data_IF_829204534670
#
_entry.id   IF_829204534670
#
_cell.length_a   1.000
_cell.length_b   1.000
_cell.length_c   1.000
_cell.angle_alpha   90.00
_cell.angle_beta   90.00
_cell.angle_gamma   90.00
#
_symmetry.space_group_name_H-M   'P 1'
#
loop_
_entity.id
_entity.type
_entity.pdbx_description
1 polymer ?
#
# COMPACT_ATOMS: atom_id res chain seq x y z
N UNK A 1 9.22 23.84 7.30
CA UNK A 1 9.76 22.43 7.28
C UNK A 1 9.77 22.12 8.85
N UNK A 2 10.15 22.02 9.69
CA UNK A 2 10.36 21.46 11.07
C UNK A 2 8.81 20.87 11.93
N UNK A 3 8.18 21.45 11.45
CA UNK A 3 6.15 20.96 12.35
C UNK A 3 6.23 19.98 10.90
N UNK A 4 6.66 19.94 9.33
CA UNK A 4 6.14 18.94 8.22
C UNK A 4 6.98 17.49 8.89
N UNK A 5 8.25 17.58 8.99
CA UNK A 5 8.94 16.48 9.90
C UNK A 5 8.60 15.84 10.78
N UNK A 6 8.60 16.66 12.08
CA UNK A 6 7.48 16.23 12.91
C UNK A 6 6.65 15.42 12.55
N UNK A 7 5.82 15.70 11.93
CA UNK A 7 3.95 15.17 12.12
C UNK A 7 4.48 13.94 10.86
N UNK A 8 5.53 14.17 9.81
CA UNK A 8 5.65 12.74 9.16
C UNK A 8 6.58 11.81 10.10
N UNK A 9 7.75 12.06 10.91
CA UNK A 9 7.58 11.12 11.97
C UNK A 9 7.08 10.74 12.65
N UNK A 10 6.19 11.15 13.45
CA UNK A 10 4.60 10.76 14.42
C UNK A 10 3.78 10.04 13.36
N UNK A 11 3.46 10.31 11.76
CA UNK A 11 2.47 9.73 11.02
C UNK A 11 3.60 8.24 10.77
N UNK A 12 4.93 7.82 11.07
CA UNK A 12 5.13 6.71 10.52
C UNK A 12 5.37 5.88 12.27
N UNK A 13 5.63 6.80 13.08
CA UNK A 13 5.46 5.88 14.26
C UNK A 13 4.46 5.67 14.83
N UNK A 14 3.36 6.08 14.88
CA UNK A 14 1.92 5.53 15.34
C UNK A 14 1.45 4.30 14.74
N UNK A 15 2.39 4.46 13.47
CA UNK A 15 1.70 3.15 12.28
C UNK A 15 2.73 2.28 13.04
N UNK A 16 3.86 2.17 13.02
CA UNK A 16 5.02 1.28 13.54
C UNK A 16 4.28 0.77 14.87
N UNK A 17 3.82 1.31 15.74
CA UNK A 17 3.47 1.10 17.08
C UNK A 17 2.30 0.51 17.10
N UNK A 18 1.65 0.56 15.97
CA UNK A 18 0.13 -0.21 15.61
C UNK A 18 -1.27 0.67 16.21
N UNK A 19 -1.10 1.86 16.19
CA UNK A 19 -2.29 2.60 16.37
C UNK A 19 -3.37 2.45 15.80
N UNK A 20 -4.56 1.82 16.31
CA UNK A 20 -5.61 1.14 15.33
C UNK A 20 -6.92 2.43 15.58
N UNK A 21 -6.53 3.69 15.80
CA UNK A 21 -7.11 5.27 15.92
C UNK A 21 -7.17 5.79 14.90
N UNK A 22 -5.92 5.36 14.10
CA UNK A 22 -5.85 6.27 12.64
C UNK A 22 -5.24 7.36 13.04
N UNK A 23 -5.22 8.17 14.02
CA UNK A 23 -4.10 9.00 14.12
C UNK A 23 -3.33 9.23 13.19
N UNK A 24 -2.25 8.42 12.48
CA UNK A 24 -1.41 8.81 11.31
C UNK A 24 -2.02 9.74 10.40
N UNK A 25 -3.49 9.64 10.08
CA UNK A 25 -4.12 9.92 9.09
C UNK A 25 -4.54 11.10 9.00
N UNK A 26 -4.59 11.61 10.47
CA UNK A 26 -4.80 13.22 11.14
C UNK A 26 -3.44 14.11 10.93
N UNK A 27 -2.55 13.14 11.02
CA UNK A 27 -1.07 13.93 10.43
C UNK A 27 -0.71 14.07 9.35
N UNK A 28 -1.04 12.99 8.72
CA UNK A 28 -1.02 13.09 6.90
C UNK A 28 -1.75 14.24 6.30
N UNK A 29 -3.40 14.08 6.68
CA UNK A 29 -4.21 15.78 6.25
C UNK A 29 -3.39 17.01 6.61
N UNK A 30 -2.86 17.02 8.22
CA UNK A 30 -2.51 18.20 8.25
C UNK A 30 -0.88 18.45 7.44
N UNK A 31 0.01 17.54 7.12
CA UNK A 31 1.03 17.20 6.22
C UNK A 31 0.94 17.75 5.18
N UNK A 32 -0.19 17.44 4.26
CA UNK A 32 -0.57 17.80 3.43
C UNK A 32 -0.67 19.28 3.07
N UNK A 33 -1.39 19.77 3.84
CA UNK A 33 -1.61 21.18 4.30
C UNK A 33 -0.32 22.26 4.14
N UNK A 34 0.42 21.82 4.88
CA UNK A 34 2.26 22.24 5.05
C UNK A 34 2.43 21.98 3.82
N UNK A 35 2.48 21.20 3.13
CA UNK A 35 3.34 21.16 1.61
C UNK A 35 2.58 21.96 0.98
N UNK A 36 0.98 22.01 0.54
CA UNK A 36 0.91 22.95 -0.37
C UNK A 36 1.14 24.26 0.30
N UNK A 37 1.31 24.84 1.64
CA UNK A 37 2.09 26.47 1.60
C UNK A 37 3.71 26.38 1.53
N UNK A 38 3.96 25.08 1.49
CA UNK A 38 5.74 25.17 0.85
C UNK A 38 5.84 25.57 -0.48
N UNK A 39 5.31 24.69 -0.96
CA UNK A 39 5.06 24.91 -2.90
C UNK A 39 4.68 25.82 -3.37
N UNK A 40 3.49 26.67 -1.88
CA UNK A 40 3.33 28.25 -2.69
C UNK A 40 4.00 28.98 -2.63
N UNK A 41 4.80 29.09 -1.79
CA UNK A 41 6.22 29.60 -1.27
C UNK A 41 7.28 30.00 -2.25
N UNK A 42 7.52 31.23 -2.09
CA UNK A 42 9.08 31.13 -2.94
C UNK A 42 9.91 30.81 -2.22
N UNK A 43 10.49 29.58 -2.50
CA UNK A 43 11.66 29.11 -1.62
C UNK A 43 12.75 30.47 -1.58
N UNK A 44 12.94 30.88 -0.64
CA UNK A 44 14.25 31.73 -0.17
C UNK A 44 15.34 30.87 -0.44
N UNK A 45 16.09 30.89 -1.46
CA UNK A 45 17.53 30.23 -1.94
C UNK A 45 18.08 29.29 -0.75
N UNK A 46 17.34 28.20 -0.64
CA UNK A 46 17.91 27.77 0.95
C UNK A 46 18.97 26.51 0.56
N UNK A 47 20.22 26.30 1.15
CA UNK A 47 20.92 25.84 1.21
C UNK A 47 20.21 24.06 1.09
N UNK A 48 21.63 23.42 0.39
CA UNK A 48 21.45 22.38 -0.58
C UNK A 48 20.40 21.19 0.77
N UNK A 49 20.82 21.32 1.84
CA UNK A 49 20.64 20.22 2.87
C UNK A 49 18.91 20.65 3.33
N UNK A 50 18.36 21.55 3.13
CA UNK A 50 17.14 21.80 3.57
C UNK A 50 16.01 21.17 2.43
N UNK A 51 16.46 20.98 1.31
CA UNK A 51 15.54 21.19 0.01
C UNK A 51 16.18 19.18 0.04
N UNK A 52 17.19 18.62 0.39
CA UNK A 52 17.28 17.02 0.22
C UNK A 52 16.21 16.52 1.66
N UNK A 53 16.14 17.30 3.02
CA UNK A 53 15.26 17.15 3.98
C UNK A 53 13.84 17.12 3.67
N UNK A 54 13.20 18.13 2.85
CA UNK A 54 12.07 18.28 2.15
C UNK A 54 12.19 17.14 1.13
N UNK A 55 13.03 16.80 0.25
CA UNK A 55 12.60 15.82 -0.06
C UNK A 55 12.54 14.01 -0.03
N UNK A 56 13.22 14.04 0.90
CA UNK A 56 12.67 12.60 2.16
C UNK A 56 12.01 12.68 2.67
N UNK A 57 11.68 13.89 2.99
CA UNK A 57 9.99 13.94 4.04
C UNK A 57 8.99 13.90 2.58
N UNK A 58 9.14 14.39 1.89
CA UNK A 58 7.90 14.42 0.26
C UNK A 58 8.10 12.66 0.46
N UNK A 59 8.67 12.00 0.36
CA UNK A 59 9.04 10.66 -0.35
C UNK A 59 8.53 9.77 1.09
N UNK A 60 8.67 10.01 2.33
CA UNK A 60 7.80 9.21 3.23
C UNK A 60 6.58 9.52 3.38
N UNK A 61 6.01 10.97 3.39
CA UNK A 61 4.57 11.27 2.72
C UNK A 61 4.12 10.80 1.50
N UNK A 62 4.44 10.17 0.70
CA UNK A 62 4.16 9.78 -0.69
C UNK A 62 3.93 8.35 -0.59
N UNK A 63 5.09 7.78 0.20
CA UNK A 63 4.83 6.36 0.50
C UNK A 63 3.85 5.99 1.40
N UNK A 64 3.77 6.50 2.70
CA UNK A 64 2.69 6.29 3.55
C UNK A 64 0.88 6.34 2.99
N UNK A 65 1.29 7.74 2.29
CA UNK A 65 -0.40 8.10 1.63
C UNK A 65 -0.69 6.45 0.30
N UNK A 66 -0.06 6.33 -0.32
CA UNK A 66 -0.01 5.25 -1.39
C UNK A 66 0.11 3.80 -0.49
N UNK A 67 0.44 3.39 0.54
CA UNK A 67 0.47 2.19 0.40
C UNK A 67 -0.52 1.74 1.34
N UNK A 68 -1.53 3.29 2.24
CA UNK A 68 -2.29 2.99 3.29
C UNK A 68 -4.06 2.74 2.62
N UNK A 69 -4.06 2.97 0.99
CA UNK A 69 -4.88 2.48 0.13
C UNK A 69 -5.80 1.06 -0.07
N UNK A 70 -5.17 0.38 0.59
CA UNK A 70 -5.80 -1.07 0.84
C UNK A 70 -7.22 -1.76 0.92
N UNK A 71 -8.02 -0.23 1.30
CA UNK A 71 -9.66 -0.89 0.80
C UNK A 71 -10.31 0.42 -0.08
N UNK A 72 -11.40 0.15 -0.49
CA UNK A 72 -11.69 0.90 -1.69
C UNK A 72 -11.79 2.18 -0.83
N UNK A 73 -12.14 3.56 -1.78
CA UNK A 73 -11.72 4.48 -1.81
C UNK A 73 -12.94 5.34 -0.98
N UNK A 74 -12.85 6.06 -0.26
CA UNK A 74 -14.17 6.59 0.34
C UNK A 74 -14.85 5.64 1.46
N UNK A 75 -13.74 4.04 1.71
CA UNK A 75 -14.69 3.25 2.39
C UNK A 75 -14.38 3.47 3.69
N UNK A 76 -13.75 4.55 4.13
CA UNK A 76 -13.27 5.13 5.97
C UNK A 76 -13.03 6.33 5.63
N UNK A 77 -13.91 7.08 5.66
CA UNK A 77 -13.88 8.58 5.99
C UNK A 77 -12.57 9.32 6.61
N UNK A 78 -12.30 8.62 7.64
CA UNK A 78 -11.20 8.73 8.42
C UNK A 78 -10.18 8.63 7.87
N UNK A 79 -9.81 7.34 7.27
CA UNK A 79 -8.82 6.99 6.49
C UNK A 79 -8.64 7.78 5.04
N UNK A 80 -9.41 8.35 4.36
CA UNK A 80 -9.20 8.72 3.19
C UNK A 80 -8.43 9.90 3.17
N UNK A 81 -7.48 9.68 2.04
CA UNK A 81 -6.51 11.42 1.58
C UNK A 81 -6.94 11.41 0.44
N UNK A 82 -6.24 12.70 -0.05
CA UNK A 82 -6.48 12.71 -1.77
C UNK A 82 -5.93 12.16 -2.31
N UNK A 83 -5.51 11.99 -3.54
CA UNK A 83 -4.48 11.48 -4.70
C UNK A 83 -4.29 13.35 -5.33
N UNK A 84 -3.09 13.45 -4.87
CA UNK A 84 -2.68 15.07 -5.34
C UNK A 84 -1.98 14.86 -6.44
N UNK A 85 -2.23 15.38 -7.68
CA UNK A 85 -1.23 15.48 -8.79
C UNK A 85 -0.26 16.62 -8.41
N UNK A 86 -0.52 17.67 -7.59
CA UNK A 86 0.27 18.75 -7.47
C UNK A 86 1.80 18.39 -7.05
N UNK A 87 2.29 17.06 -6.25
CA UNK A 87 3.17 16.25 -5.91
C UNK A 87 4.29 15.74 -6.87
N UNK A 88 3.47 15.82 -8.50
CA UNK A 88 4.24 14.99 -9.29
C UNK A 88 5.18 16.06 -10.03
N UNK A 89 4.65 16.76 -10.20
CA UNK A 89 5.59 18.71 -10.23
C UNK A 89 6.75 18.33 -9.34
N UNK A 90 6.46 18.67 -8.54
CA UNK A 90 7.33 18.57 -7.12
C UNK A 90 8.31 17.16 -7.18
N UNK A 91 8.12 16.32 -7.06
CA UNK A 91 8.63 14.60 -6.80
C UNK A 91 9.52 15.27 -8.60
N UNK A 92 9.16 15.39 -9.56
CA UNK A 92 10.40 15.65 -11.00
C UNK A 92 11.71 16.60 -10.49
N UNK A 93 11.43 17.36 -9.01
CA UNK A 93 12.76 18.48 -8.77
C UNK A 93 13.67 17.48 -8.18
N UNK A 94 12.70 16.27 -7.54
CA UNK A 94 13.43 15.56 -6.25
C UNK A 94 14.42 14.60 -6.55
N UNK A 95 14.18 14.10 -8.18
CA UNK A 95 15.11 13.33 -8.44
C UNK A 95 16.49 13.56 -8.45
N UNK A 96 16.87 14.77 -7.94
CA UNK A 96 18.42 14.87 -8.20
C UNK A 96 18.81 14.76 -6.93
N UNK A 97 18.25 14.20 -5.81
CA UNK A 97 18.78 13.50 -4.62
C UNK A 97 19.28 12.28 -4.62
N UNK A 98 20.03 11.72 -4.06
CA UNK A 98 20.49 10.38 -4.01
C UNK A 98 19.40 9.33 -3.04
N UNK A 99 18.88 10.45 -1.83
CA UNK A 99 17.86 9.81 -1.09
C UNK A 99 16.64 9.26 -2.02
N UNK A 100 16.26 9.16 -3.41
CA UNK A 100 14.79 9.70 -3.88
C UNK A 100 14.74 7.89 -4.57
N UNK A 101 13.94 7.43 -3.78
CA UNK A 101 13.34 6.08 -3.86
C UNK A 101 13.72 5.25 -3.01
N UNK A 102 14.42 5.80 -2.17
CA UNK A 102 15.28 4.40 -0.85
C UNK A 102 14.07 3.92 -0.28
N UNK A 103 12.85 4.61 0.43
CA UNK A 103 11.77 4.41 1.56
C UNK A 103 10.82 3.38 0.21
N UNK A 104 10.89 3.20 -0.80
CA UNK A 104 9.93 2.74 -1.60
C UNK A 104 11.08 1.51 -2.34
N UNK A 105 12.01 1.03 -1.89
CA UNK A 105 12.95 -0.19 -2.31
C UNK A 105 12.98 -0.81 -3.04
N UNK A 106 12.59 0.36 -4.65
CA UNK A 106 11.94 -0.11 -5.99
C UNK A 106 10.69 -0.22 -6.33
N UNK A 107 9.78 -0.31 -5.59
CA UNK A 107 8.15 -1.09 -5.61
C UNK A 107 7.73 0.70 -6.09
N UNK A 108 8.23 1.98 -5.92
CA UNK A 108 7.11 3.40 -6.32
C UNK A 108 6.34 3.15 -7.21
N UNK A 109 6.96 2.63 -8.54
CA UNK A 109 5.93 2.70 -9.48
C UNK A 109 4.87 2.16 -9.21
N UNK A 110 4.69 0.61 -8.65
CA UNK A 110 3.30 0.01 -8.29
C UNK A 110 2.98 0.79 -6.85
N UNK A 111 3.51 1.33 -6.19
CA UNK A 111 2.61 1.67 -4.88
C UNK A 111 1.86 2.92 -5.72
N UNK A 112 2.71 3.98 -6.52
CA UNK A 112 1.32 5.08 -6.65
C UNK A 112 0.37 4.34 -7.60
N UNK A 113 0.02 3.33 -7.94
CA UNK A 113 -1.12 2.63 -8.56
C UNK A 113 -2.56 2.32 -7.70
N UNK A 114 -1.98 1.90 -6.98
CA UNK A 114 -2.52 1.78 -5.82
C UNK A 114 -3.97 2.66 -5.35
N UNK A 115 -3.50 4.17 -5.18
CA UNK A 115 -4.96 4.96 -5.38
C UNK A 115 -6.28 4.66 -6.29
N UNK A 116 -5.52 4.58 -7.56
CA UNK A 116 -6.44 4.52 -8.91
C UNK A 116 -7.14 3.19 -8.77
N UNK A 117 -6.47 1.74 -8.30
CA UNK A 117 -6.88 0.74 -7.66
C UNK A 117 -8.41 0.86 -6.71
N UNK A 118 -8.00 1.86 -5.98
CA UNK A 118 -9.20 1.85 -4.83
C UNK A 118 -10.19 2.54 -5.37
N UNK A 119 -9.85 3.49 -6.20
CA UNK A 119 -11.53 4.51 -6.92
C UNK A 119 -11.78 3.33 -7.54
N UNK A 120 -11.07 2.60 -8.49
CA UNK A 120 -12.10 1.64 -9.34
C UNK A 120 -12.69 0.68 -8.67
N UNK A 121 -12.23 0.34 -7.21
CA UNK A 121 -13.28 -0.37 -6.32
C UNK A 121 -13.98 0.34 -5.79
N UNK A 122 -14.20 1.35 -5.65
CA UNK A 122 -15.35 1.93 -4.73
C UNK A 122 -16.12 2.06 -5.62
N UNK A 123 -15.69 2.64 -7.18
CA UNK A 123 -17.13 2.76 -8.49
C UNK A 123 -17.87 1.29 -8.64
N UNK A 124 -16.64 0.49 -8.60
CA UNK A 124 -17.53 -1.13 -9.23
C UNK A 124 -18.22 -1.59 -8.01
N UNK A 125 -18.58 -1.04 -6.97
CA UNK A 125 -19.34 -1.86 -5.70
C UNK A 125 -20.91 -0.60 -6.24
N UNK A 126 -21.07 0.00 -6.90
CA UNK A 126 -21.99 0.55 -7.27
C UNK A 126 -22.34 0.39 -8.37
N UNK A 127 -21.68 -0.11 -9.16
CA UNK A 127 -22.07 -0.47 -10.72
C UNK A 127 -22.66 -1.63 -10.84
N UNK A 128 -23.83 -2.11 -11.63
CA UNK A 128 -24.24 -3.92 -11.54
C UNK A 128 -23.21 -4.57 -12.84
N UNK A 129 -22.81 -3.93 -14.00
CA UNK A 129 -22.06 -4.25 -14.77
C UNK A 129 -20.86 -3.33 -14.53
N UNK A 130 -19.63 -3.88 -15.61
CA UNK A 130 -18.76 -2.72 -15.52
C UNK A 130 -19.34 -1.90 -16.38
N UNK A 131 -19.09 -0.81 -16.26
CA UNK A 131 -19.05 0.90 -17.63
C UNK A 131 -17.96 0.77 -17.89
N UNK A 132 -18.12 1.38 -19.08
CA UNK A 132 -17.20 1.49 -20.36
C UNK A 132 -16.36 2.15 -19.60
N UNK A 133 -16.17 3.24 -18.66
CA UNK A 133 -14.67 4.18 -17.65
C UNK A 133 -14.65 3.52 -16.78
N UNK A 134 -14.94 2.48 -15.99
CA UNK A 134 -14.19 1.13 -15.41
C UNK A 134 -13.76 0.47 -16.42
N UNK A 135 -14.09 -0.42 -17.50
CA UNK A 135 -13.45 -0.99 -17.96
C UNK A 135 -12.30 -0.60 -18.66
N UNK A 136 -12.22 0.27 -18.79
CA UNK A 136 -11.30 1.41 -19.67
C UNK A 136 -9.79 1.41 -18.33
N UNK A 137 -10.28 2.03 -17.42
CA UNK A 137 -9.43 2.34 -16.11
C UNK A 137 -9.15 0.95 -15.53
N UNK A 138 -9.54 0.18 -15.57
CA UNK A 138 -9.23 -1.60 -15.55
C UNK A 138 -8.54 -1.95 -16.54
N UNK A 139 -8.69 -1.63 -17.71
CA UNK A 139 -7.24 -2.33 -18.50
C UNK A 139 -6.22 -1.31 -18.85
N UNK A 140 -6.28 -0.13 -18.49
CA UNK A 140 -5.24 0.84 -18.55
C UNK A 140 -4.19 0.72 -17.19
N UNK A 141 -5.07 0.23 -15.66
CA UNK A 141 -3.61 0.03 -14.56
C UNK A 141 -3.40 -1.65 -14.89
N UNK A 142 -4.38 -2.35 -15.04
CA UNK A 142 -3.63 -3.25 -16.10
C UNK A 142 -2.32 -3.39 -16.81
N UNK A 143 -2.16 -2.61 -18.05
CA UNK A 143 -1.18 -3.10 -19.03
C UNK A 143 0.01 -1.73 -17.87
N UNK A 144 -0.45 -1.00 -17.48
CA UNK A 144 1.08 -0.03 -16.50
C UNK A 144 1.53 -1.46 -15.53
N UNK A 145 0.49 -2.24 -14.78
CA UNK A 145 1.14 -3.52 -13.92
C UNK A 145 2.14 -4.23 -14.66
N UNK A 146 1.51 -4.65 -15.72
CA UNK A 146 1.83 -6.26 -16.53
C UNK A 146 3.24 -5.42 -17.38
N UNK A 147 3.09 -4.06 -17.61
CA UNK A 147 4.59 -3.82 -18.50
C UNK A 147 5.35 -2.97 -17.19
N UNK A 148 5.26 -3.08 -16.26
CA UNK A 148 6.18 -2.19 -15.30
C UNK A 148 7.47 -3.16 -15.21
N UNK A 149 8.81 -2.06 -15.09
CA UNK A 149 9.95 -2.66 -14.75
C UNK A 149 10.26 -2.53 -13.50
N UNK A 150 11.01 -3.13 -13.07
CA UNK A 150 12.08 -2.70 -12.11
C UNK A 150 13.33 -1.77 -11.93
N UNK A 151 13.02 -0.38 -11.52
CA UNK A 151 14.35 0.21 -11.74
C UNK A 151 15.36 -0.55 -11.46
N UNK A 152 16.65 0.09 -11.85
CA UNK A 152 17.78 -0.24 -11.21
C UNK A 152 18.75 -0.05 -9.92
N UNK A 153 18.84 -1.04 -9.37
CA UNK A 153 19.46 -0.21 -7.22
C UNK A 153 19.94 0.73 -7.86
N UNK A 154 19.64 1.78 -7.07
CA UNK A 154 20.38 2.99 -6.66
C UNK A 154 22.35 2.76 -5.93
N UNK A 155 22.02 1.48 -4.96
CA UNK A 155 23.46 0.99 -4.66
C UNK A 155 23.44 -0.53 -5.25
N UNK A 156 24.53 -1.10 -6.34
CA UNK A 156 24.35 -2.62 -6.58
C UNK A 156 24.79 -3.06 -5.28
N UNK A 157 23.82 -3.62 -4.83
CA UNK A 157 23.86 -4.70 -3.27
C UNK A 157 23.33 -6.17 -3.81
N UNK A 158 24.77 -6.72 -4.32
CA UNK A 158 24.63 -8.28 -5.05
C UNK A 158 24.03 -8.77 -3.71
N UNK A 159 24.22 -8.70 -2.56
CA UNK A 159 24.22 -9.92 -1.39
C UNK A 159 22.36 -9.96 -1.13
N UNK A 160 21.52 -9.25 -1.59
CA UNK A 160 20.02 -9.48 -1.77
C UNK A 160 19.72 -9.05 -2.93
N UNK A 161 20.19 -9.23 -3.66
CA UNK A 161 19.44 -8.70 -5.46
C UNK A 161 18.53 -9.57 -5.35
N UNK A 162 18.91 -11.00 -5.34
CA UNK A 162 17.54 -12.31 -5.20
C UNK A 162 16.29 -11.70 -5.03
N UNK A 163 16.12 -11.48 -3.14
CA UNK A 163 15.47 -11.49 -2.57
C UNK A 163 14.67 -9.86 -3.23
N UNK A 164 15.67 -8.99 -3.80
CA UNK A 164 14.64 -7.72 -4.28
C UNK A 164 13.93 -8.23 -5.16
N UNK A 165 14.25 -9.20 -6.45
CA UNK A 165 13.86 -8.99 -7.41
C UNK A 165 12.29 -10.01 -7.08
N UNK A 166 12.41 -10.47 -5.83
CA UNK A 166 11.19 -11.76 -5.66
C UNK A 166 10.08 -10.56 -4.96
N UNK A 167 10.92 -9.77 -4.24
CA UNK A 167 9.91 -8.78 -3.10
C UNK A 167 9.64 -7.83 -4.49
N UNK A 168 9.97 -7.22 -5.25
CA UNK A 168 9.58 -6.37 -6.37
C UNK A 168 8.06 -7.25 -7.43
N UNK A 169 8.31 -8.38 -7.11
CA UNK A 169 7.19 -9.54 -8.09
C UNK A 169 5.77 -9.38 -7.17
N UNK A 170 6.30 -9.94 -5.60
CA UNK A 170 5.64 -9.89 -5.25
C UNK A 170 4.37 -8.45 -4.58
N UNK A 171 5.24 -7.45 -4.83
CA UNK A 171 4.63 -6.03 -5.29
C UNK A 171 3.42 -6.29 -6.27
N UNK A 172 3.80 -6.28 -6.93
CA UNK A 172 3.61 -6.53 -8.36
C UNK A 172 1.86 -7.69 -8.56
N UNK A 173 2.38 -8.70 -8.21
CA UNK A 173 1.14 -9.81 -8.24
C UNK A 173 0.14 -9.01 -6.85
N UNK A 174 0.62 -8.46 -5.66
CA UNK A 174 -0.58 -7.95 -4.67
C UNK A 174 -1.16 -6.83 -5.78
N UNK A 175 -0.69 -5.89 -6.54
CA UNK A 175 -1.54 -4.82 -6.88
C UNK A 175 -2.25 -5.52 -7.97
N UNK A 176 -1.72 -6.26 -8.91
CA UNK A 176 -2.89 -6.90 -9.99
C UNK A 176 -3.75 -7.78 -8.86
N UNK A 177 -3.80 -8.23 -8.15
CA UNK A 177 -4.54 -9.12 -6.94
C UNK A 177 -5.57 -8.30 -6.64
N UNK A 178 -5.05 -7.17 -6.28
CA UNK A 178 -6.21 -6.17 -5.52
C UNK A 178 -6.75 -5.45 -6.74
N UNK A 179 -6.36 -5.25 -8.51
CA UNK A 179 -6.82 -4.87 -9.38
C UNK A 179 -8.52 -5.72 -9.86
N UNK A 180 -7.63 -7.12 -9.93
CA UNK A 180 -9.25 -8.14 -10.25
C UNK A 180 -9.78 -8.03 -8.80
N UNK A 181 -10.24 -8.19 -7.81
CA UNK A 181 -10.98 -7.81 -7.08
C UNK A 181 -11.53 -6.51 -6.94
N UNK A 182 -10.60 -5.20 -7.34
CA UNK A 182 -11.54 -4.59 -7.29
C UNK A 182 -12.84 -4.12 -8.67
N UNK A 183 -12.18 -5.47 -9.81
CA UNK A 183 -12.88 -5.03 -10.91
C UNK A 183 -14.26 -5.81 -11.10
N UNK A 184 -14.11 -7.31 -10.41
CA UNK A 184 -14.88 -8.19 -9.87
C UNK A 184 -14.96 -8.63 -8.50
N UNK A 185 -15.95 -7.48 -7.79
CA UNK A 185 -16.65 -7.75 -6.35
C UNK A 185 -17.26 -8.91 -6.16
N UNK A 186 -17.95 -9.40 -6.75
CA UNK A 186 -18.62 -10.61 -7.00
C UNK A 186 -17.58 -11.58 -7.22
N UNK A 187 -16.53 -11.69 -7.50
CA UNK A 187 -15.08 -12.76 -7.69
C UNK A 187 -15.12 -14.33 -7.36
N UNK A 188 -16.16 -14.08 -6.06
CA UNK A 188 -16.50 -15.32 -5.18
C UNK A 188 -17.41 -16.65 -6.04
N UNK A 189 -18.23 -15.77 -6.70
CA UNK A 189 -19.66 -15.86 -7.45
C UNK A 189 -19.09 -16.89 -8.93
N UNK A 190 -17.71 -16.73 -9.39
CA UNK A 190 -17.61 -16.98 -10.80
C UNK A 190 -16.20 -17.72 -10.71
N UNK A 191 -16.33 -18.94 -11.35
CA UNK A 191 -14.95 -20.29 -10.80
C UNK A 191 -13.79 -19.17 -11.48
N UNK A 192 -13.62 -18.99 -12.62
CA UNK A 192 -13.03 -18.60 -13.21
C UNK A 192 -11.80 -17.17 -12.60
N UNK A 193 -12.83 -16.40 -12.04
CA UNK A 193 -12.23 -15.22 -11.29
C UNK A 193 -11.80 -16.09 -10.19
N UNK A 194 -12.38 -16.94 -9.28
CA UNK A 194 -11.65 -17.15 -8.31
C UNK A 194 -10.70 -18.43 -8.33
N UNK A 195 -10.24 -19.03 -9.18
CA UNK A 195 -8.82 -19.29 -9.46
C UNK A 195 -7.99 -18.21 -9.84
N UNK A 196 -8.22 -17.34 -10.67
CA UNK A 196 -6.83 -16.74 -10.77
C UNK A 196 -6.74 -15.85 -9.71
N UNK A 197 -7.65 -15.18 -8.47
CA UNK A 197 -7.42 -14.55 -7.29
C UNK A 197 -6.46 -15.52 -6.56
N UNK A 198 -6.82 -16.83 -6.57
CA UNK A 198 -6.20 -18.11 -5.53
C UNK A 198 -4.86 -17.82 -6.47
N UNK A 199 -4.75 -18.17 -7.45
CA UNK A 199 -3.09 -18.30 -8.09
C UNK A 199 -2.39 -17.13 -7.60
N UNK A 200 -2.54 -15.85 -7.99
CA UNK A 200 -1.86 -14.76 -7.68
C UNK A 200 -1.79 -14.87 -5.80
N UNK A 201 -2.85 -15.39 -4.84
CA UNK A 201 -2.29 -15.28 -3.58
C UNK A 201 -0.96 -16.44 -2.85
N UNK A 202 -1.44 -17.73 -4.18
CA UNK A 202 -0.22 -18.76 -3.80
C UNK A 202 1.17 -18.30 -4.67
N UNK A 203 1.11 -17.27 -5.41
CA UNK A 203 2.67 -16.89 -6.07
C UNK A 203 2.79 -15.78 -4.82
N UNK A 204 2.25 -14.77 -4.41
CA UNK A 204 2.81 -13.73 -3.32
C UNK A 204 3.03 -14.72 -1.76
N UNK A 205 2.48 -15.62 -1.59
CA UNK A 205 2.89 -16.57 -0.60
C UNK A 205 4.40 -17.07 -0.73
N UNK A 206 4.55 -17.41 -2.01
CA UNK A 206 5.86 -18.16 -2.09
C UNK A 206 7.16 -16.92 -2.01
N UNK A 207 6.50 -15.65 -2.86
CA UNK A 207 7.70 -14.84 -3.18
C UNK A 207 8.15 -14.44 -1.58
N UNK A 208 6.47 -14.37 -0.79
CA UNK A 208 6.98 -14.10 0.51
C UNK A 208 8.13 -14.41 1.53
N UNK A 209 8.09 -16.23 1.43
CA UNK A 209 8.33 -16.97 1.87
C UNK A 209 10.28 -16.63 1.21
N UNK A 210 10.44 -16.38 -0.10
CA UNK A 210 11.41 -16.23 -0.27
C UNK A 210 11.97 -14.96 0.03
N UNK A 211 11.76 -13.56 0.03
CA UNK A 211 11.96 -12.59 0.29
C UNK A 211 11.99 -12.68 1.70
N UNK A 212 12.13 -13.21 3.28
CA UNK A 212 11.98 -13.60 4.26
C UNK A 212 13.29 -13.16 4.64
N UNK A 213 13.38 -12.80 6.02
CA UNK A 213 15.08 -12.55 5.99
C UNK A 213 15.62 -11.42 5.66
N UNK A 214 15.21 -10.84 4.64
CA UNK A 214 16.09 -9.62 3.76
C UNK A 214 15.17 -8.07 3.98
N UNK A 215 16.29 -7.05 4.30
CA UNK A 215 15.76 -6.07 3.96
C UNK A 215 14.36 -5.33 3.93
N UNK A 216 13.97 -6.23 2.79
CA UNK A 216 12.55 -5.65 1.68
C UNK A 216 11.48 -6.13 2.70
N UNK A 217 11.75 -7.15 3.26
CA UNK A 217 10.62 -7.21 4.06
C UNK A 217 9.83 -6.46 5.01
N UNK A 218 10.60 -4.94 4.81
CA UNK A 218 9.94 -3.70 5.13
C UNK A 218 8.74 -2.81 4.44
N UNK A 219 8.91 -3.26 3.01
CA UNK A 219 7.82 -3.06 1.89
C UNK A 219 6.17 -3.97 1.91
N UNK A 220 6.79 -5.24 2.41
CA UNK A 220 5.64 -6.30 2.31
C UNK A 220 4.56 -6.29 3.30
N UNK A 221 4.41 -5.57 4.05
CA UNK A 221 3.42 -5.63 4.97
C UNK A 221 1.86 -5.15 4.16
N UNK A 222 2.03 -4.00 3.41
CA UNK A 222 0.83 -3.26 2.66
C UNK A 222 0.89 -4.46 1.43
N UNK A 223 1.34 -5.34 0.92
CA UNK A 223 0.63 -6.25 0.11
C UNK A 223 0.27 -7.54 0.25
N UNK A 224 0.55 -7.56 1.69
CA UNK A 224 0.75 -8.71 2.28
C UNK A 224 -1.00 -8.19 3.10
N UNK A 225 -1.29 -7.35 3.54
CA UNK A 225 -2.48 -7.21 3.69
C UNK A 225 -3.42 -7.46 2.72
N UNK A 226 -3.18 -6.91 1.15
CA UNK A 226 -3.92 -7.26 0.34
C UNK A 226 -4.14 -8.95 0.35
N UNK A 227 -3.38 -9.42 -0.17
CA UNK A 227 -3.38 -10.92 -0.32
C UNK A 227 -3.43 -11.32 0.92
N UNK A 228 -3.65 -11.52 2.18
CA UNK A 228 -4.27 -11.74 3.44
C UNK A 228 -5.46 -11.71 3.40
N UNK A 229 -6.13 -10.45 3.37
CA UNK A 229 -7.74 -10.43 2.76
C UNK A 229 -8.45 -11.42 2.08
N UNK A 230 -7.27 -11.91 1.01
CA UNK A 230 -8.35 -12.54 -0.27
C UNK A 230 -7.63 -14.32 0.24
N UNK A 231 -7.49 -14.23 1.21
CA UNK A 231 -7.04 -15.85 1.73
C UNK A 231 -8.13 -16.89 2.01
N UNK A 232 -8.66 -17.58 1.50
CA UNK A 232 -9.25 -18.89 1.55
C UNK A 232 -8.87 -20.48 2.53
N UNK A 233 -7.70 -21.02 2.24
CA UNK A 233 -6.71 -21.96 2.69
C UNK A 233 -6.42 -21.52 4.06
N UNK A 234 -7.50 -22.66 5.38
CA UNK A 234 -6.73 -22.36 6.66
C UNK A 234 -4.86 -22.38 6.40
N UNK A 235 -4.18 -23.20 5.55
CA UNK A 235 -3.14 -23.23 5.75
C UNK A 235 -2.04 -22.13 5.25
N UNK A 236 -2.77 -21.08 4.22
CA UNK A 236 -2.00 -20.20 4.20
C UNK A 236 -2.50 -18.85 5.27
N UNK A 237 -3.31 -19.03 5.88
CA UNK A 237 -3.68 -18.04 6.70
C UNK A 237 -3.06 -18.35 8.12
N UNK A 238 -2.92 -19.41 8.54
CA UNK A 238 -1.74 -19.81 9.46
C UNK A 238 -0.38 -19.54 9.60
N UNK A 239 -0.09 -19.87 8.01
CA UNK A 239 1.73 -19.24 7.65
C UNK A 239 1.95 -17.76 7.80
N UNK A 240 0.50 -17.11 6.91
CA UNK A 240 1.14 -15.81 7.27
C UNK A 240 0.76 -14.72 8.53
N UNK A 241 0.04 -15.50 9.12
CA UNK A 241 -0.37 -14.96 10.85
C UNK A 241 0.93 -15.29 11.81
N UNK A 242 1.26 -16.17 11.46
CA UNK A 242 3.04 -16.86 11.70
C UNK A 242 4.09 -15.72 11.53
N UNK A 243 4.08 -15.81 10.14
CA UNK A 243 4.91 -14.74 9.27
C UNK A 243 4.82 -13.27 10.57
N UNK A 244 3.42 -12.66 10.06
CA UNK A 244 3.19 -11.28 10.75
C UNK A 244 3.32 -11.21 12.48
N UNK A 245 3.35 -12.12 13.07
CA UNK A 245 3.49 -12.34 14.67
C UNK A 245 4.95 -12.71 15.19
N UNK A 246 5.83 -12.89 13.89
CA UNK A 246 7.54 -13.35 14.51
C UNK A 246 8.41 -12.56 13.59
N UNK A 247 7.68 -11.49 13.11
CA UNK A 247 8.89 -10.24 12.36
C UNK A 247 9.72 -9.84 13.66
N UNK A 248 11.15 -10.40 11.94
CA UNK A 248 12.39 -9.90 12.83
C UNK A 248 12.33 -8.41 13.73
N UNK A 249 11.61 -8.01 13.35
CA UNK A 249 11.40 -6.22 13.65
C UNK A 249 10.88 -6.30 14.71
N UNK A 250 9.75 -7.12 15.25
CA UNK A 250 8.88 -7.11 16.78
C UNK A 250 8.08 -5.65 16.37
N UNK A 251 7.84 -5.62 15.66
CA UNK A 251 7.00 -4.67 15.51
C UNK A 251 5.35 -4.63 15.45
N UNK A 252 4.99 -3.63 16.10
CA UNK A 252 3.19 -4.26 16.65
C UNK A 252 2.57 -4.15 15.58
N UNK A 253 2.39 -3.36 15.09
CA UNK A 253 1.35 -3.01 13.77
C UNK A 253 1.58 -4.27 12.70
N UNK A 254 2.33 -5.40 12.88
CA UNK A 254 2.66 -6.63 12.07
C UNK A 254 1.18 -7.54 12.95
N UNK A 255 1.75 -7.97 14.05
CA UNK A 255 0.35 -7.98 14.83
C UNK A 255 -1.13 -7.30 14.70
N UNK A 256 -0.67 -6.24 14.82
CA UNK A 256 -2.35 -5.47 14.73
C UNK A 256 -2.95 -6.02 13.49
N UNK A 257 -1.90 -6.23 11.67
CA UNK A 257 -2.55 -6.30 10.98
C UNK A 257 -2.53 -8.35 10.46
N UNK A 258 -1.91 -8.83 11.53
CA UNK A 258 -2.43 -10.41 11.90
C UNK A 258 -3.88 -10.92 12.45
N UNK A 259 -4.47 -9.36 13.64
CA UNK A 259 -5.74 -10.16 14.03
C UNK A 259 -6.36 -9.00 13.47
N UNK A 260 -6.35 -8.21 12.45
CA UNK A 260 -7.50 -7.38 11.61
C UNK A 260 -7.61 -8.75 10.23
N UNK A 261 -6.80 -9.15 10.20
CA UNK A 261 -7.00 -10.27 9.03
C UNK A 261 -7.64 -11.26 9.41
N UNK A 262 -7.34 -11.62 10.87
CA UNK A 262 -7.86 -13.13 10.96
C UNK A 262 -9.29 -12.97 11.65
N UNK A 263 -10.07 -11.28 12.00
CA UNK A 263 -11.57 -10.63 12.00
C UNK A 263 -12.20 -10.60 10.88
N UNK A 264 -10.94 -10.79 9.59
CA UNK A 264 -12.21 -11.13 7.94
C UNK A 264 -11.95 -12.27 7.93
N UNK A 265 -11.17 -13.27 7.75
CA UNK A 265 -11.10 -14.66 7.87
C UNK A 265 -12.73 -15.34 8.78
N UNK A 266 -12.90 -14.67 9.72
CA UNK A 266 -13.70 -15.79 10.65
C UNK A 266 -15.31 -14.64 10.30
N UNK A 267 -15.57 -13.51 9.68
CA UNK A 267 -16.38 -13.14 8.96
C UNK A 267 -17.32 -14.31 8.39
N UNK A 268 -18.62 -14.63 8.95
CA UNK A 268 -19.41 -15.54 8.26
C UNK A 268 -20.19 -15.14 6.88
N UNK A 269 -20.03 -13.59 6.69
CA UNK A 269 -20.53 -13.12 5.32
C UNK A 269 -19.65 -13.53 4.17
N UNK A 270 -19.47 -14.33 2.82
CA UNK A 270 -18.82 -14.20 1.86
C UNK A 270 -18.57 -13.48 0.94
N UNK A 271 -19.19 -12.33 1.48
CA UNK A 271 -18.99 -10.84 1.20
C UNK A 271 -17.84 -9.87 1.38
N UNK A 272 -17.32 -10.65 2.77
CA UNK A 272 -16.51 -9.72 3.64
C UNK A 272 -15.19 -10.82 2.79
N UNK A 273 -14.61 -10.27 1.83
CA UNK A 273 -13.34 -10.96 1.36
C UNK A 273 -12.39 -9.77 0.44
N UNK A 274 -11.06 -10.01 0.55
CA UNK A 274 -10.45 -9.15 -0.37
C UNK A 274 -10.73 -7.83 0.36
N UNK A 275 -9.80 -7.00 -0.16
CA UNK A 275 -9.16 -5.02 0.59
C UNK A 275 -11.08 -3.87 0.21
N UNK A 276 -12.53 -5.00 0.31
CA UNK A 276 -13.45 -4.37 -0.08
C UNK A 276 -13.63 -5.08 1.88
N UNK A 277 -13.46 -6.47 1.73
CA UNK A 277 -14.41 -6.43 3.36
C UNK A 277 -13.31 -6.50 4.14
N UNK A 278 -11.94 -6.04 3.64
CA UNK A 278 -11.21 -5.60 4.85
C UNK A 278 -11.57 -4.03 5.12
N UNK A 279 -12.28 -3.84 4.56
CA UNK A 279 -12.40 -1.96 4.78
C UNK A 279 -13.74 -2.48 5.69
N UNK A 280 -15.02 -3.50 5.19
CA UNK A 280 -16.18 -3.81 6.19
C UNK A 280 -16.03 -3.86 7.74
N UNK A 281 -14.60 -4.49 7.54
CA UNK A 281 -14.36 -5.17 9.34
C UNK A 281 -13.63 -3.94 9.67
N UNK A 282 -13.23 -2.99 8.88
CA UNK A 282 -12.07 -1.96 9.83
C UNK A 282 -13.30 -1.41 10.33
N UNK A 283 -14.43 -0.86 9.48
CA UNK A 283 -15.35 -0.07 9.59
C UNK A 283 -15.61 -0.22 10.70
N UNK A 284 -16.42 -1.39 10.95
CA UNK A 284 -17.64 -2.23 12.13
C UNK A 284 -16.89 -2.71 13.21
N UNK A 285 -15.84 -3.05 13.18
CA UNK A 285 -14.83 -3.02 14.52
C UNK A 285 -14.09 -1.70 15.37
N UNK A 286 -14.56 -0.20 14.42
CA UNK A 286 -13.74 0.93 14.75
C UNK A 286 -12.35 0.62 14.59
N UNK A 287 -11.60 0.14 13.64
CA UNK A 287 -9.92 -0.56 13.65
C UNK A 287 -9.68 0.49 12.31
N UNK A 288 -9.04 1.35 12.58
CA UNK A 288 -8.09 2.08 11.52
C UNK A 288 -6.89 2.36 11.34
N UNK A 289 -6.48 1.01 11.04
CA UNK A 289 -4.94 0.56 11.13
C UNK A 289 -4.00 1.41 9.94
N UNK A 290 -2.88 1.98 10.42
CA UNK A 290 -1.96 1.96 9.23
C UNK A 290 -1.18 1.08 9.02
N UNK A 291 -0.67 1.53 7.96
CA UNK A 291 0.44 0.65 6.80
C UNK A 291 1.51 1.06 7.12
N UNK A 292 2.86 1.03 8.00
CA UNK A 292 4.12 1.42 6.99
C UNK A 292 5.26 0.74 7.02
#
# INVERSE_FOLDING_TARGET
MRILLALIMLSFFESLTGNTQGAMFSHLRASRQLILQLANSPLQSSTNDNSRLLSFVLEIYRYLVFINNITPFGAIESRTLPHDTFLDDIVGTMTQFDTCGAIFGGSHGLFEILPSVAVLAARRLTEKDPSRASSRMYQALHVRITEWKSPDPVVPDQKWQSQREVALELCREAVLLYLETAMFPRALSDTVTRTRILDHVDIIMLYAEQASGSPYETILLCPLMIAGSCMMRTDQRQRLQAGLRSTRFHMNHCVQAASLLELVWNDPSERVFGPYGLGVVMRRSGINLGVA
#
